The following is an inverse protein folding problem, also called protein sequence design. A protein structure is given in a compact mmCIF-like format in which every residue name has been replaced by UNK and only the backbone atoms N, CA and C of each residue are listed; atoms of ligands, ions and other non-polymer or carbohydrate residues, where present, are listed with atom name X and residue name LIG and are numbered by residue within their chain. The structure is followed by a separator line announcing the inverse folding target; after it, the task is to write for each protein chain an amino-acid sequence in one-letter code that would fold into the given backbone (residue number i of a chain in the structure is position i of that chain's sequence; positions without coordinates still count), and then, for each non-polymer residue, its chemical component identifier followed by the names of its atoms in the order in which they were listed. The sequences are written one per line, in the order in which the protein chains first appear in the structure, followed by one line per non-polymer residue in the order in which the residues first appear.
data_IF_707378558975
#
_entry.id   IF_707378558975
#
_cell.length_a   1.000
_cell.length_b   1.000
_cell.length_c   1.000
_cell.angle_alpha   90.00
_cell.angle_beta   90.00
_cell.angle_gamma   90.00
#
_symmetry.space_group_name_H-M   'P 1'
#
loop_
_entity.id
_entity.type
_entity.pdbx_description
1 polymer ?
#
# COMPACT_ATOMS: atom_id res chain seq x y z
N UNK A 1 11.44 -15.95 -14.27
CA UNK A 1 9.75 -16.45 -14.05
C UNK A 1 9.46 -17.17 -14.82
N UNK A 2 8.77 -18.64 -14.94
CA UNK A 2 8.45 -19.81 -15.70
C UNK A 2 7.51 -18.88 -16.82
N UNK A 3 7.33 -19.15 -18.19
CA UNK A 3 6.28 -18.94 -18.94
C UNK A 3 5.05 -19.49 -18.67
N UNK A 4 4.72 -20.35 -18.00
CA UNK A 4 3.76 -21.06 -17.04
C UNK A 4 2.98 -20.01 -16.68
N UNK A 5 3.77 -19.12 -15.41
CA UNK A 5 2.91 -18.55 -14.80
C UNK A 5 2.55 -17.12 -15.15
N UNK A 6 2.70 -16.77 -16.52
CA UNK A 6 2.02 -15.72 -16.88
C UNK A 6 0.77 -16.23 -17.64
N UNK A 7 1.53 -17.51 -18.33
CA UNK A 7 -0.25 -17.68 -18.58
C UNK A 7 -1.36 -18.15 -17.44
N UNK A 8 -1.30 -18.62 -16.54
CA UNK A 8 -2.36 -19.03 -15.24
C UNK A 8 -2.96 -17.14 -15.02
N UNK A 9 -1.80 -16.27 -14.55
CA UNK A 9 -1.75 -14.97 -14.32
C UNK A 9 -2.86 -14.45 -15.67
N UNK A 10 -2.70 -14.38 -16.37
CA UNK A 10 -3.74 -14.05 -17.84
C UNK A 10 -5.12 -14.65 -17.62
N UNK A 11 -4.80 -15.85 -17.66
CA UNK A 11 -5.95 -16.30 -17.36
C UNK A 11 -7.42 -15.82 -16.28
N UNK A 12 -6.25 -16.11 -14.85
CA UNK A 12 -7.10 -15.78 -13.80
C UNK A 12 -7.24 -14.20 -13.58
N UNK A 13 -7.05 -13.10 -14.15
CA UNK A 13 -7.13 -11.78 -13.75
C UNK A 13 -7.48 -11.15 -14.96
N UNK A 14 -7.66 -11.95 -16.50
CA UNK A 14 -8.61 -11.21 -17.23
C UNK A 14 -9.32 -12.48 -18.48
N UNK A 15 -8.90 -13.59 -18.30
CA UNK A 15 -10.08 -14.61 -18.64
C UNK A 15 -10.82 -14.99 -18.02
N UNK A 16 -11.02 -15.20 -17.19
CA UNK A 16 -11.85 -15.61 -15.77
C UNK A 16 -13.06 -14.87 -15.46
N UNK A 17 -12.88 -13.67 -15.30
CA UNK A 17 -13.08 -12.53 -15.10
C UNK A 17 -14.41 -11.91 -16.44
N UNK A 18 -13.54 -11.97 -17.70
CA UNK A 18 -14.00 -11.72 -19.01
C UNK A 18 -15.16 -12.82 -19.48
N UNK A 19 -15.31 -14.45 -18.60
CA UNK A 19 -16.14 -16.03 -19.14
C UNK A 19 -17.27 -15.03 -18.40
N UNK A 20 -16.49 -15.07 -16.66
CA UNK A 20 -18.35 -14.59 -15.93
C UNK A 20 -18.99 -14.02 -16.15
N UNK A 21 -18.66 -12.29 -16.59
CA UNK A 21 -18.89 -11.72 -17.02
C UNK A 21 -19.95 -11.59 -18.29
N UNK A 22 -19.31 -12.16 -19.37
CA UNK A 22 -19.57 -12.66 -20.63
C UNK A 22 -20.99 -13.61 -20.67
N UNK A 23 -21.19 -14.31 -19.74
CA UNK A 23 -21.97 -15.63 -19.34
C UNK A 23 -22.96 -15.22 -18.03
N UNK A 24 -22.30 -14.56 -17.14
CA UNK A 24 -22.73 -14.69 -15.86
C UNK A 24 -24.05 -13.62 -16.22
N UNK A 25 -23.42 -12.32 -16.66
CA UNK A 25 -24.45 -11.18 -17.21
C UNK A 25 -26.05 -11.29 -17.47
N UNK A 26 -26.22 -12.54 -17.82
CA UNK A 26 -27.72 -12.72 -18.54
C UNK A 26 -28.65 -13.35 -17.56
N UNK A 27 -27.99 -14.28 -16.62
CA UNK A 27 -28.50 -14.96 -15.41
C UNK A 27 -28.73 -14.49 -14.33
N UNK A 28 -27.82 -13.39 -13.88
CA UNK A 28 -27.42 -12.96 -12.26
C UNK A 28 -27.68 -11.80 -12.41
N UNK A 29 -27.73 -10.99 -13.35
CA UNK A 29 -27.57 -9.77 -14.07
C UNK A 29 -26.06 -8.72 -13.52
N UNK A 30 -26.25 -7.44 -13.92
CA UNK A 30 -24.81 -6.71 -14.31
C UNK A 30 -24.29 -6.77 -12.89
N UNK A 31 -25.02 -6.21 -11.89
CA UNK A 31 -24.08 -6.09 -10.96
C UNK A 31 -23.35 -7.35 -9.92
N UNK A 32 -24.76 -8.70 -9.93
CA UNK A 32 -23.87 -9.51 -9.10
C UNK A 32 -22.45 -10.34 -10.52
N UNK A 33 -22.91 -10.10 -11.41
CA UNK A 33 -21.67 -11.06 -12.58
C UNK A 33 -20.38 -10.14 -12.37
N UNK A 34 -20.60 -8.62 -11.88
CA UNK A 34 -19.16 -7.91 -12.03
C UNK A 34 -18.34 -8.51 -10.37
N UNK A 35 -19.28 -8.27 -9.67
CA UNK A 35 -18.67 -9.05 -8.07
C UNK A 35 -18.18 -10.49 -8.50
N UNK A 36 -19.25 -11.05 -9.15
CA UNK A 36 -18.52 -12.93 -9.01
C UNK A 36 -17.09 -12.47 -10.04
N UNK A 37 -16.88 -11.66 -10.98
CA UNK A 37 -15.99 -11.83 -11.67
C UNK A 37 -14.06 -11.51 -10.89
N UNK A 38 -14.97 -10.82 -9.65
CA UNK A 38 -13.44 -10.29 -9.24
C UNK A 38 -12.89 -12.08 -8.40
N UNK A 39 -14.06 -12.57 -8.08
CA UNK A 39 -13.81 -13.83 -7.07
C UNK A 39 -12.29 -14.86 -7.62
N UNK A 40 -12.19 -15.07 -8.87
CA UNK A 40 -11.61 -15.59 -9.36
C UNK A 40 -9.93 -15.18 -8.93
N UNK A 41 -9.79 -14.04 -8.94
CA UNK A 41 -8.65 -13.08 -8.32
C UNK A 41 -8.46 -13.28 -7.82
N UNK A 42 -9.38 -12.98 -6.49
CA UNK A 42 -9.21 -13.19 -4.74
C UNK A 42 -8.62 -14.33 -4.52
N UNK A 43 -9.19 -15.14 -4.83
CA UNK A 43 -8.72 -16.74 -4.64
C UNK A 43 -7.82 -17.06 -5.02
N UNK A 44 -7.19 -16.69 -6.52
CA UNK A 44 -5.57 -17.17 -6.47
C UNK A 44 -4.76 -15.96 -6.26
N UNK A 45 -5.08 -15.17 -5.52
CA UNK A 45 -4.22 -14.37 -4.93
C UNK A 45 -3.93 -14.85 -3.62
N UNK A 46 -4.89 -15.36 -3.08
CA UNK A 46 -4.45 -16.28 -1.90
C UNK A 46 -4.30 -17.36 -1.74
N UNK A 47 -4.23 -18.47 -3.05
CA UNK A 47 -3.52 -19.61 -2.82
C UNK A 47 -2.03 -19.28 -3.14
N UNK A 48 -1.93 -18.27 -4.18
CA UNK A 48 -0.33 -18.02 -4.63
C UNK A 48 0.67 -17.60 -3.55
N UNK A 49 -0.74 -16.91 -2.52
CA UNK A 49 0.10 -15.69 -1.36
C UNK A 49 0.53 -17.18 -0.12
N UNK A 50 -0.05 -18.30 0.21
CA UNK A 50 -0.03 -19.45 0.87
C UNK A 50 0.91 -19.96 0.14
N UNK A 51 1.51 -20.40 -0.75
CA UNK A 51 2.29 -21.08 -1.22
C UNK A 51 3.84 -20.51 -1.27
N UNK A 52 3.97 -19.39 -1.64
CA UNK A 52 4.89 -18.44 -1.78
C UNK A 52 5.25 -18.26 -0.40
N UNK A 53 4.52 -18.14 0.58
CA UNK A 53 4.62 -18.04 2.42
C UNK A 53 5.49 -16.80 2.78
N UNK A 54 6.03 -15.64 1.58
CA UNK A 54 6.48 -14.84 1.90
C UNK A 54 5.09 -13.52 2.78
N UNK A 55 4.84 -13.57 3.46
CA UNK A 55 4.33 -12.51 4.63
C UNK A 55 4.71 -11.41 4.52
N UNK A 56 4.44 -10.45 3.67
CA UNK A 56 4.99 -8.37 3.69
C UNK A 56 3.65 -8.41 3.75
N UNK A 57 3.75 -7.89 5.31
CA UNK A 57 2.48 -6.73 5.68
C UNK A 57 2.45 -5.71 5.09
N UNK A 58 3.46 -4.82 4.45
CA UNK A 58 3.54 -3.51 3.38
C UNK A 58 2.40 -3.94 2.39
N UNK A 59 3.57 -5.64 1.58
CA UNK A 59 2.68 -5.49 0.52
C UNK A 59 0.74 -6.00 0.34
N UNK A 60 0.92 -6.47 1.32
CA UNK A 60 -0.85 -6.60 1.58
C UNK A 60 -1.20 -5.44 1.47
N UNK A 61 -1.02 -4.54 2.81
CA UNK A 61 -1.71 -3.55 2.54
C UNK A 61 -1.74 -2.63 1.30
N UNK A 62 -1.17 -2.43 0.63
CA UNK A 62 -0.89 -2.09 -0.18
C UNK A 62 -2.00 -2.64 -1.54
N UNK A 63 -2.22 -3.60 -1.88
CA UNK A 63 -2.93 -4.53 -2.69
C UNK A 63 -4.20 -4.82 -1.57
N UNK A 64 -4.78 -4.56 -0.74
CA UNK A 64 -5.70 -4.60 -0.21
C UNK A 64 -6.39 -3.26 -0.22
N UNK A 65 -5.33 -2.21 -0.16
CA UNK A 65 -5.76 -0.82 -0.27
C UNK A 65 -6.31 -0.61 -1.47
N UNK A 66 -5.66 -1.16 -2.92
CA UNK A 66 -5.86 -0.78 -4.42
C UNK A 66 -7.33 -1.77 -4.42
N UNK A 67 -7.54 -2.64 -3.69
CA UNK A 67 -8.70 -3.39 -4.27
C UNK A 67 -9.69 -3.16 -3.75
N UNK A 68 -9.62 -2.81 -2.08
CA UNK A 68 -10.81 -2.18 -1.43
C UNK A 68 -11.33 -1.13 -2.13
N UNK A 69 -9.97 0.09 -2.89
CA UNK A 69 -10.84 1.06 -3.73
C UNK A 69 -11.46 1.15 -4.77
N UNK A 70 -10.82 0.35 -5.36
CA UNK A 70 -11.64 -0.10 -6.99
C UNK A 70 -12.87 -0.80 -6.74
N UNK A 71 -12.96 -2.10 -5.72
CA UNK A 71 -14.30 -2.35 -5.32
C UNK A 71 -15.33 -1.11 -4.99
N UNK A 72 -14.48 -0.28 -3.78
CA UNK A 72 -15.70 0.57 -3.71
C UNK A 72 -16.27 1.33 -5.03
N UNK A 73 -15.27 2.09 -5.33
CA UNK A 73 -15.54 2.14 -6.92
C UNK A 73 -16.81 1.93 -8.01
N UNK A 74 -16.31 0.79 -8.15
CA UNK A 74 -17.01 -0.22 -8.96
C UNK A 74 -18.96 -0.14 -8.54
N UNK A 75 -18.71 -0.06 -6.75
CA UNK A 75 -19.92 -0.63 -6.30
C UNK A 75 -20.65 1.09 -6.28
N UNK A 76 -20.14 1.92 -6.32
CA UNK A 76 -20.82 3.59 -6.96
C UNK A 76 -21.99 3.63 -7.74
N UNK A 77 -22.92 3.92 -7.38
CA UNK A 77 -23.85 3.95 -7.98
C UNK A 77 -23.70 5.63 -9.07
N UNK A 78 -22.95 6.34 -8.73
CA UNK A 78 -22.64 7.73 -9.10
C UNK A 78 -21.68 8.23 -9.11
N UNK A 79 -20.73 9.17 -9.44
CA UNK A 79 -19.97 10.01 -9.46
C UNK A 79 -19.57 10.46 -7.96
N UNK A 80 -20.53 11.11 -7.20
CA UNK A 80 -20.69 11.75 -6.35
C UNK A 80 -20.14 10.45 -4.77
N UNK A 81 -21.14 9.57 -5.09
CA UNK A 81 -20.70 8.25 -3.95
C UNK A 81 -18.91 7.94 -4.13
N UNK A 82 -19.11 7.85 -5.51
CA UNK A 82 -17.58 7.55 -5.57
C UNK A 82 -16.22 8.45 -4.91
N UNK A 83 -16.61 9.77 -4.96
CA UNK A 83 -16.35 10.85 -3.81
C UNK A 83 -16.15 10.53 -2.35
N UNK A 84 -17.47 10.17 -2.06
CA UNK A 84 -17.62 9.77 -0.56
C UNK A 84 -16.95 8.50 -0.53
N UNK A 85 -16.81 7.58 -1.10
CA UNK A 85 -16.35 6.29 -0.53
C UNK A 85 -15.04 6.79 -0.69
N UNK A 86 -14.26 7.31 -1.41
CA UNK A 86 -12.96 7.91 -1.60
C UNK A 86 -12.25 8.35 -0.25
N UNK A 87 -13.24 8.99 0.25
CA UNK A 87 -13.18 9.95 1.95
C UNK A 87 -12.80 9.19 2.79
N UNK A 88 -13.79 8.56 2.64
CA UNK A 88 -14.40 7.53 3.82
C UNK A 88 -12.83 6.66 4.32
N UNK A 89 -12.84 5.67 3.02
CA UNK A 89 -11.90 4.98 2.56
C UNK A 89 -10.76 5.13 3.00
N UNK A 90 -10.34 6.61 2.51
CA UNK A 90 -8.61 7.41 2.93
C UNK A 90 -8.97 7.71 4.20
N UNK A 91 -9.57 8.15 5.33
CA UNK A 91 -10.15 8.06 6.70
C UNK A 91 -9.45 6.57 7.01
N UNK A 92 -9.95 5.67 6.84
CA UNK A 92 -10.15 4.70 7.07
C UNK A 92 -8.21 4.06 7.20
N UNK A 93 -7.63 3.97 5.93
CA UNK A 93 -6.39 3.94 5.82
C UNK A 93 -5.46 4.61 6.99
N UNK A 94 -6.10 5.87 7.10
CA UNK A 94 -5.01 7.05 8.38
C UNK A 94 -5.56 6.51 9.69
N UNK A 95 -6.42 5.95 10.01
CA UNK A 95 -6.91 5.25 10.78
C UNK A 95 -6.05 4.26 11.03
N UNK A 96 -5.71 3.50 10.53
CA UNK A 96 -4.73 2.09 10.13
C UNK A 96 -3.40 2.61 11.04
N UNK A 97 -3.10 3.60 10.19
CA UNK A 97 -1.51 4.46 10.54
C UNK A 97 -1.45 4.83 12.12
N UNK A 98 -2.63 5.60 12.48
CA UNK A 98 -2.77 6.08 13.49
C UNK A 98 -2.49 5.10 14.80
N UNK A 99 -3.48 3.80 14.85
CA UNK A 99 -3.24 2.96 15.18
C UNK A 99 -1.83 1.81 15.31
N UNK A 100 -1.61 1.57 14.49
CA UNK A 100 -0.01 1.44 14.13
C UNK A 100 1.13 2.11 14.81
N UNK A 101 0.97 3.95 15.20
CA UNK A 101 1.56 4.73 16.20
C UNK A 101 1.34 4.23 17.54
N UNK A 102 0.17 4.31 17.93
CA UNK A 102 -0.28 4.00 18.96
C UNK A 102 0.11 2.92 19.51
N UNK A 103 -0.07 1.73 19.13
CA UNK A 103 0.65 0.06 19.57
C UNK A 103 2.45 0.17 19.35
N UNK A 104 2.80 0.88 19.05
CA UNK A 104 4.31 1.20 19.05
C UNK A 104 4.77 0.56 17.50
N UNK A 105 3.77 0.27 16.86
CA UNK A 105 4.52 -0.78 15.73
C UNK A 105 4.52 0.29 14.28
N UNK A 106 4.51 1.64 14.01
CA UNK A 106 4.29 2.37 13.06
C UNK A 106 4.77 1.37 11.53
N UNK A 107 4.10 1.42 10.59
CA UNK A 107 3.87 0.83 9.12
C UNK A 107 5.11 1.41 8.77
N UNK A 108 5.93 2.31 9.04
CA UNK A 108 7.06 2.93 8.02
C UNK A 108 8.09 2.01 8.44
N UNK A 109 7.94 1.39 9.79
CA UNK A 109 9.49 0.13 9.80
C UNK A 109 9.22 -0.85 8.82
N UNK A 110 7.66 -1.33 8.60
CA UNK A 110 7.67 -2.77 7.92
C UNK A 110 8.34 -2.30 6.38
N UNK A 111 7.87 -0.56 6.39
CA UNK A 111 8.31 -0.45 4.83
C UNK A 111 10.07 -0.11 4.46
N UNK A 112 10.43 0.00 4.84
CA UNK A 112 11.96 0.53 5.63
C UNK A 112 12.28 -1.09 5.93
N UNK A 113 11.93 -2.17 6.32
CA UNK A 113 11.99 -3.60 6.54
C UNK A 113 12.50 -4.07 5.01
N UNK A 114 11.02 -4.04 4.06
CA UNK A 114 11.16 -4.15 3.06
C UNK A 114 11.83 -3.68 2.35
N UNK A 115 12.22 -2.32 1.91
CA UNK A 115 13.16 -1.81 1.28
C UNK A 115 14.97 -2.33 1.30
N UNK A 116 15.42 -2.71 2.85
CA UNK A 116 16.11 -3.40 3.20
C UNK A 116 16.27 -4.77 2.98
N UNK A 117 15.29 -5.48 2.49
CA UNK A 117 14.78 -6.79 2.04
C UNK A 117 15.55 -6.54 0.34
N UNK A 118 14.94 -5.86 -0.25
CA UNK A 118 15.10 -5.28 -1.82
C UNK A 118 16.36 -5.26 -1.83
N UNK A 119 17.25 -4.69 -0.50
CA UNK A 119 19.15 -4.30 -1.43
C UNK A 119 19.73 -5.57 -0.45
N UNK A 120 18.83 -6.69 -0.23
CA UNK A 120 19.84 -7.79 -0.48
C UNK A 120 20.09 -8.50 1.07
N UNK A 121 19.55 -7.92 2.39
CA UNK A 121 19.33 -7.63 3.80
C UNK A 121 18.52 -8.82 4.33
N UNK A 122 18.83 -9.49 5.19
CA UNK A 122 17.45 -10.71 6.04
C UNK A 122 16.64 -9.81 6.71
N UNK A 123 15.62 -10.21 6.57
CA UNK A 123 14.34 -9.33 7.04
C UNK A 123 14.43 -9.37 8.54
N UNK A 124 14.45 -10.86 9.03
CA UNK A 124 14.38 -10.83 11.21
C UNK A 124 15.45 -9.82 11.63
N UNK A 125 17.05 -9.95 11.01
CA UNK A 125 18.31 -8.70 10.92
C UNK A 125 17.54 -7.17 11.21
N UNK A 126 16.74 -7.45 10.33
CA UNK A 126 16.20 -5.82 9.64
C UNK A 126 15.21 -5.48 10.56
N UNK A 127 13.90 -5.98 10.99
CA UNK A 127 13.34 -6.17 11.94
C UNK A 127 13.99 -5.66 13.17
N UNK A 128 14.93 -6.43 13.89
CA UNK A 128 15.47 -6.30 15.12
C UNK A 128 16.29 -4.93 15.07
N UNK A 129 16.68 -4.86 14.08
CA UNK A 129 17.38 -3.03 14.02
C UNK A 129 16.39 -1.61 14.12
N UNK A 130 15.49 -1.70 13.57
CA UNK A 130 14.59 -0.94 13.21
C UNK A 130 13.55 -0.49 14.28
N UNK A 131 13.47 -1.63 15.24
CA UNK A 131 12.33 -1.99 16.22
C UNK A 131 13.34 -1.45 17.62
N UNK A 132 14.52 -1.17 17.70
CA UNK A 132 15.49 -0.68 18.57
C UNK A 132 14.47 0.79 18.85
N UNK A 133 14.47 1.26 20.23
CA UNK A 133 14.16 2.74 20.74
C UNK A 133 14.37 3.74 20.04
N UNK A 134 15.63 4.11 19.65
CA UNK A 134 15.82 5.38 19.55
C UNK A 134 15.73 5.53 18.02
N UNK A 135 15.05 4.07 16.96
CA UNK A 135 15.08 3.78 15.50
C UNK A 135 13.58 4.32 15.60
N UNK A 136 12.17 3.76 16.40
CA UNK A 136 11.50 3.09 16.82
C UNK A 136 10.78 4.98 17.39
N UNK A 137 11.32 5.67 17.53
CA UNK A 137 10.85 7.49 17.32
C UNK A 137 11.40 8.05 16.33
N UNK A 138 11.95 7.42 15.30
CA UNK A 138 12.71 8.40 14.44
C UNK A 138 11.03 7.59 13.43
N UNK A 139 11.25 6.79 13.18
CA UNK A 139 9.94 5.95 11.91
C UNK A 139 8.17 6.47 12.55
N UNK A 140 8.22 6.97 14.15
CA UNK A 140 6.64 7.42 14.46
C UNK A 140 6.78 8.35 13.85
N UNK A 141 7.79 9.32 13.64
CA UNK A 141 7.95 10.36 13.24
C UNK A 141 7.32 10.71 11.49
N UNK A 142 8.33 9.70 10.53
CA UNK A 142 7.35 8.97 9.55
C UNK A 142 6.33 8.59 9.81
N UNK A 143 6.08 7.85 10.30
CA UNK A 143 4.62 7.49 10.26
C UNK A 143 3.43 8.89 10.35
N UNK A 144 3.97 9.88 11.52
CA UNK A 144 3.12 10.96 11.62
C UNK A 144 2.68 11.79 11.03
N UNK A 145 3.66 11.86 9.58
CA UNK A 145 3.66 12.54 8.06
C UNK A 145 2.64 11.97 7.70
N UNK A 146 2.39 10.60 6.91
CA UNK A 146 1.43 9.97 6.84
C UNK A 146 0.00 10.21 7.20
N UNK A 147 0.09 10.36 8.80
CA UNK A 147 -1.08 10.75 9.45
C UNK A 147 -1.43 11.91 8.90
N UNK A 148 -0.76 13.09 9.01
CA UNK A 148 -0.76 14.42 9.01
C UNK A 148 -1.42 14.39 7.07
N UNK A 149 -0.83 13.94 6.52
CA UNK A 149 -1.17 13.64 5.15
C UNK A 149 -2.32 13.32 4.53
N UNK A 150 -2.74 12.02 5.19
CA UNK A 150 -4.31 11.40 5.72
C UNK A 150 -5.24 12.49 5.71
N UNK A 151 -5.11 12.96 7.03
CA UNK A 151 -6.01 14.27 7.53
C UNK A 151 -6.17 15.15 6.77
N UNK A 152 -5.46 15.69 6.57
CA UNK A 152 -5.49 17.03 5.59
C UNK A 152 -5.46 16.79 4.49
N UNK A 153 -5.62 15.56 3.59
CA UNK A 153 -6.00 15.19 2.27
C UNK A 153 -7.85 15.19 2.45
N UNK A 154 -7.79 14.27 3.38
CA UNK A 154 -9.77 13.97 3.91
C UNK A 154 -10.09 14.86 3.95
N UNK A 155 -9.68 15.78 4.49
CA UNK A 155 -10.38 17.14 5.21
C UNK A 155 -10.58 17.96 3.94
N UNK A 156 -10.20 18.25 3.21
CA UNK A 156 -10.24 19.20 1.86
C UNK A 156 -10.75 18.49 1.08
N UNK A 157 -10.62 17.62 0.87
CA UNK A 157 -11.26 16.81 -0.23
C UNK A 157 -12.86 16.92 0.89
N UNK A 158 -13.18 16.25 1.31
CA UNK A 158 -14.51 16.38 2.34
C UNK A 158 -15.33 17.74 2.13
N UNK A 159 -14.49 19.00 2.25
CA UNK A 159 -14.93 20.39 2.08
C UNK A 159 -15.30 20.67 1.19
N UNK A 160 -14.42 20.13 -0.20
CA UNK A 160 -14.61 20.43 -1.39
C UNK A 160 -16.23 19.79 -1.76
N UNK A 161 -16.51 18.45 -1.29
CA UNK A 161 -17.59 17.57 -1.66
C UNK A 161 -18.72 18.67 -0.98
N UNK A 162 -18.77 18.81 0.11
CA UNK A 162 -19.51 19.32 0.53
C UNK A 162 -20.16 20.46 0.02
N UNK A 163 -19.00 21.59 -0.55
CA UNK A 163 -19.49 22.70 -1.14
C UNK A 163 -19.38 23.08 -2.68
N UNK A 164 -19.33 22.11 -3.68
CA UNK A 164 -19.20 21.74 -4.78
C UNK A 164 -19.83 20.94 -5.43
N UNK A 165 -20.11 20.01 -4.45
CA UNK A 165 -20.60 18.52 -5.33
C UNK A 165 -19.80 17.63 -6.12
N UNK A 166 -20.44 17.67 -7.21
CA UNK A 166 -20.12 16.83 -8.54
C UNK A 166 -19.13 17.56 -9.31
N UNK A 167 -18.87 19.46 -9.35
CA UNK A 167 -18.05 20.06 -9.86
C UNK A 167 -16.84 19.81 -8.76
N UNK A 168 -16.96 19.85 -7.78
CA UNK A 168 -15.50 19.20 -7.00
C UNK A 168 -14.30 18.12 -7.64
N UNK A 169 -14.71 17.79 -8.85
CA UNK A 169 -14.35 16.52 -9.28
C UNK A 169 -12.76 17.34 -10.20
N UNK A 170 -12.90 18.44 -10.81
CA UNK A 170 -11.93 18.86 -11.70
C UNK A 170 -11.12 19.42 -10.28
N UNK A 171 -11.57 20.49 -9.21
CA UNK A 171 -10.74 21.09 -8.27
C UNK A 171 -10.07 19.65 -7.61
N UNK A 172 -10.84 18.46 -7.11
CA UNK A 172 -9.90 17.54 -6.58
C UNK A 172 -8.95 17.17 -7.08
N UNK A 173 -9.19 17.05 -8.70
CA UNK A 173 -8.06 16.37 -9.49
C UNK A 173 -6.53 17.04 -9.16
N UNK A 174 -6.45 18.46 -9.27
CA UNK A 174 -5.72 19.15 -9.36
C UNK A 174 -5.08 19.21 -8.15
N UNK A 175 -5.93 19.64 -6.98
CA UNK A 175 -5.36 19.96 -5.70
C UNK A 175 -4.72 18.38 -4.88
N UNK A 176 -5.34 16.84 -5.30
CA UNK A 176 -4.84 16.02 -5.28
C UNK A 176 -3.65 15.74 -5.55
N UNK A 177 -3.11 16.22 -6.82
CA UNK A 177 -1.66 16.05 -7.58
C UNK A 177 -0.65 17.00 -6.95
N UNK A 178 -0.89 17.90 -6.94
CA UNK A 178 0.03 18.94 -5.79
C UNK A 178 0.00 18.66 -4.50
N UNK A 179 -1.17 18.42 -3.28
CA UNK A 179 -0.60 17.99 -2.35
C UNK A 179 0.37 16.83 -1.75
N UNK A 180 -0.11 15.82 -2.86
CA UNK A 180 0.75 14.68 -3.40
C UNK A 180 1.97 14.34 -3.59
N UNK A 181 2.17 15.68 -4.41
CA UNK A 181 3.48 15.47 -4.90
C UNK A 181 4.53 16.46 -3.50
N UNK A 182 3.76 17.00 -2.70
CA UNK A 182 4.37 17.90 -1.62
C UNK A 182 4.48 16.76 -0.17
N UNK A 183 3.71 15.81 -0.17
CA UNK A 183 3.94 15.15 0.63
C UNK A 183 4.64 14.07 0.21
N UNK A 184 4.83 13.61 -0.96
CA UNK A 184 6.05 12.53 -0.93
C UNK A 184 6.85 13.01 -1.00
N UNK A 185 7.41 13.97 -1.30
CA UNK A 185 8.57 15.02 -1.34
C UNK A 185 9.22 14.89 0.18
N UNK A 186 8.28 15.20 1.09
CA UNK A 186 8.15 15.23 2.10
C UNK A 186 8.57 14.18 3.35
N UNK A 187 7.58 12.82 2.94
CA UNK A 187 7.80 11.83 3.45
C UNK A 187 9.25 10.99 2.98
N UNK A 188 9.72 11.15 1.33
CA UNK A 188 10.92 10.67 1.28
C UNK A 188 12.12 11.52 1.79
N UNK A 189 11.99 12.33 2.02
CA UNK A 189 12.73 13.19 2.53
C UNK A 189 13.11 12.45 4.17
N UNK A 190 11.54 12.67 4.93
CA UNK A 190 11.65 11.82 6.27
C UNK A 190 12.45 10.41 6.08
N UNK A 191 12.07 10.10 5.03
CA UNK A 191 12.70 8.34 5.37
C UNK A 191 14.11 8.46 5.03
N UNK A 192 14.68 8.88 3.98
CA UNK A 192 15.92 9.37 3.83
C UNK A 192 17.30 9.59 5.49
N UNK A 193 16.14 11.08 6.46
CA UNK A 193 16.62 10.98 7.31
C UNK A 193 16.63 9.83 8.36
N UNK A 194 15.60 9.42 8.18
CA UNK A 194 15.63 8.36 9.22
C UNK A 194 16.23 7.28 9.15
N UNK A 195 16.64 6.75 7.83
CA UNK A 195 17.36 5.40 7.36
C UNK A 195 18.60 6.12 7.56
N UNK A 196 19.19 6.90 7.12
CA UNK A 196 20.35 7.16 7.59
C UNK A 196 20.92 7.35 8.86
N UNK A 197 20.36 8.05 9.58
CA UNK A 197 20.25 7.70 11.04
C UNK A 197 20.28 6.37 11.81
N UNK A 198 19.31 5.66 11.27
CA UNK A 198 19.26 4.18 11.85
C UNK A 198 20.14 3.51 11.46
N UNK A 199 20.91 3.99 10.02
CA UNK A 199 22.32 3.32 9.64
C UNK A 199 23.78 3.88 10.49
N UNK A 200 23.31 4.90 11.47
CA UNK A 200 24.41 5.17 11.87
C UNK A 200 24.65 4.46 13.35
N UNK A 201 23.53 4.55 13.56
CA UNK A 201 23.02 3.58 15.01
C UNK A 201 23.70 2.27 14.77
N UNK A 202 23.47 1.79 13.52
CA UNK A 202 23.93 -0.03 13.35
C UNK A 202 25.76 0.04 13.08
N UNK A 203 26.00 1.24 12.39
CA UNK A 203 27.30 1.46 12.38
C UNK A 203 28.30 1.38 13.89
N UNK A 204 27.64 1.80 15.07
CA UNK A 204 28.06 2.23 16.24
C UNK A 204 27.56 0.59 17.27
N UNK A 205 26.77 0.47 16.97
CA UNK A 205 25.62 -0.91 17.91
C UNK A 205 26.99 -2.08 17.48
N UNK A 206 26.76 -2.06 16.19
CA UNK A 206 26.90 -3.77 15.58
C UNK A 206 28.11 -3.93 14.39
N UNK A 207 29.24 -4.28 13.98
CA UNK A 207 30.25 -4.66 13.27
C UNK A 207 30.12 -5.71 12.44
N UNK A 208 29.17 -6.72 13.13
CA UNK A 208 28.91 -7.89 12.23
C UNK A 208 27.63 -7.56 11.09
N UNK A 209 26.92 -6.87 11.23
CA UNK A 209 25.37 -6.84 10.56
C UNK A 209 26.28 -6.69 8.83
N UNK A 210 27.23 -6.27 8.78
CA UNK A 210 27.30 -5.63 7.42
C UNK A 210 27.62 -7.08 6.40
N UNK A 211 27.39 -8.24 6.77
CA UNK A 211 27.75 -9.98 6.05
C UNK A 211 26.35 -9.53 5.42
N UNK A 212 26.12 -9.05 4.53
CA UNK A 212 25.16 -9.47 2.83
C UNK A 212 25.24 -10.99 2.99
N UNK A 213 24.06 -11.52 2.77
CA UNK A 213 24.05 -12.96 2.13
C UNK A 213 24.81 -13.32 1.22
N UNK A 214 25.84 -14.63 1.29
CA UNK A 214 26.76 -15.07 0.31
C UNK A 214 25.98 -15.37 -0.92
N UNK A 215 25.93 -14.07 -1.77
CA UNK A 215 25.45 -15.03 -3.20
C UNK A 215 24.28 -13.63 -3.46
N UNK A 216 24.60 -12.09 -3.35
CA UNK A 216 23.63 -11.64 -3.90
C UNK A 216 24.48 -10.92 -4.80
N UNK A 217 24.06 -11.38 -5.70
CA UNK A 217 25.10 -10.88 -7.03
C UNK A 217 24.89 -9.29 -7.17
N UNK A 218 26.14 -8.93 -6.95
CA UNK A 218 26.48 -7.18 -7.89
C UNK A 218 26.09 -6.90 -8.80
N UNK A 219 24.87 -6.51 -8.37
CA UNK A 219 24.39 -5.79 -9.99
C UNK A 219 25.71 -4.62 -9.92
N UNK A 220 26.54 -4.87 -10.92
CA UNK A 220 27.45 -3.80 -12.23
C UNK A 220 27.01 -3.32 -12.82
N UNK A 221 26.95 -2.04 -12.51
CA UNK A 221 26.98 -1.22 -13.61
C UNK A 221 25.72 -0.06 -13.64
#
# INVERSE_FOLDING_TARGET
MKINYILVELIVYLGLPYVIWTHGRSFIGDYYAMLLSTIPAIVYTIYRFMKDRQFNIVGVFIISSLLFSSLLDLLAGSAIQMLWNSVFLSYGFTLIYIISMLIKKPLAIYLAVEFMHLQGYPRDKSKKLYFIKENVKLFQLVTAIFVIRGLVMNTIMLWLIINHGADAFMHLIIIRKALGLVFSVLIFIAFLFAGNKTMQVMKERDRDWIKKVPGSKTIQN
#
